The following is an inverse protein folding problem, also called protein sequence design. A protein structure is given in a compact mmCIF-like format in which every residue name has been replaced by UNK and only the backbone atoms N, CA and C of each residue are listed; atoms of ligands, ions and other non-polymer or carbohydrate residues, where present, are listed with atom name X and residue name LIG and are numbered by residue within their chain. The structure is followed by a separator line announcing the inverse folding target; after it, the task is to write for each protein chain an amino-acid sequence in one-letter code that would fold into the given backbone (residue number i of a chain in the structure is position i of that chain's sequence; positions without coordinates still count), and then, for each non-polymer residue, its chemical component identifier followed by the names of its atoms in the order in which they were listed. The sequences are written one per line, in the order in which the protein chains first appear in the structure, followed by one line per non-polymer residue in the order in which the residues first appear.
data_IF_470255747125
#
_entry.id   IF_470255747125
#
_cell.length_a   1.000
_cell.length_b   1.000
_cell.length_c   1.000
_cell.angle_alpha   90.00
_cell.angle_beta   90.00
_cell.angle_gamma   90.00
#
_symmetry.space_group_name_H-M   'P 1'
#
loop_
_entity.id
_entity.type
_entity.pdbx_description
1 polymer ?
#
# COMPACT_ATOMS: atom_id res chain seq x y z
N UNK A 1 29.93 27.61 -5.13
CA UNK A 1 29.74 26.58 -4.68
C UNK A 1 28.58 26.48 -4.39
N UNK A 2 28.50 25.18 -5.24
CA UNK A 2 26.70 24.55 -5.45
C UNK A 2 26.31 23.58 -4.40
N UNK A 3 25.22 24.30 -3.54
CA UNK A 3 24.81 23.79 -2.34
C UNK A 3 24.20 22.58 -2.65
N UNK A 4 25.01 21.56 -1.65
CA UNK A 4 24.91 20.22 -1.83
C UNK A 4 23.57 19.67 -0.78
N UNK A 5 22.55 19.94 -1.18
CA UNK A 5 20.80 19.44 -1.84
C UNK A 5 21.30 17.84 -1.14
N UNK A 6 21.12 17.77 0.67
CA UNK A 6 21.15 16.52 0.94
C UNK A 6 19.98 15.81 0.51
N UNK A 7 20.35 15.06 -0.36
CA UNK A 7 19.36 13.96 -1.19
C UNK A 7 19.07 12.86 -0.02
N UNK A 8 17.69 12.94 0.27
CA UNK A 8 17.53 11.54 1.05
C UNK A 8 18.07 10.00 0.48
N UNK A 9 18.21 9.70 1.25
CA UNK A 9 18.93 8.06 0.71
C UNK A 9 18.15 7.21 -0.05
N UNK A 10 18.21 6.55 -0.36
CA UNK A 10 17.19 5.84 -2.02
C UNK A 10 16.54 4.66 -1.17
N UNK A 11 16.52 4.34 -0.36
CA UNK A 11 16.09 3.29 0.76
C UNK A 11 15.16 3.92 1.47
N UNK A 12 15.35 5.39 2.03
CA UNK A 12 14.39 5.74 3.02
C UNK A 12 13.55 6.30 2.38
N UNK A 13 13.58 7.29 0.49
CA UNK A 13 12.64 7.19 -0.11
C UNK A 13 11.36 5.64 -0.24
N UNK A 14 12.30 4.77 -0.53
CA UNK A 14 11.26 3.65 -1.14
C UNK A 14 10.38 3.20 0.11
N UNK A 15 11.11 3.12 1.00
CA UNK A 15 10.46 2.64 2.30
C UNK A 15 9.24 3.52 2.17
N UNK A 16 9.50 5.41 2.64
CA UNK A 16 8.30 5.88 2.82
C UNK A 16 7.48 5.70 1.92
N UNK A 17 7.85 5.68 0.81
CA UNK A 17 6.92 5.79 -0.20
C UNK A 17 5.65 4.53 -0.20
N UNK A 18 6.05 3.55 -0.14
CA UNK A 18 5.59 2.03 -0.12
C UNK A 18 4.77 2.48 1.54
N UNK A 19 5.41 3.10 2.62
CA UNK A 19 4.35 3.13 3.67
C UNK A 19 3.16 3.92 3.69
N UNK A 20 3.47 5.01 2.87
CA UNK A 20 2.35 6.36 2.72
C UNK A 20 1.50 5.60 1.91
N UNK A 21 1.98 4.69 0.76
CA UNK A 21 0.78 4.31 -0.15
C UNK A 21 -0.13 3.41 0.26
N UNK A 22 0.34 2.53 1.70
CA UNK A 22 -0.11 1.28 2.05
C UNK A 22 -1.45 1.95 3.06
N UNK A 23 -0.70 3.01 3.72
CA UNK A 23 -1.82 3.84 4.35
C UNK A 23 -2.97 4.82 3.85
N UNK A 24 -2.95 5.15 2.42
CA UNK A 24 -3.59 6.17 1.78
C UNK A 24 -4.30 5.14 1.37
N UNK A 25 -4.19 3.55 0.64
CA UNK A 25 -5.01 2.44 0.17
C UNK A 25 -5.99 1.94 1.58
N UNK A 26 -5.59 1.94 2.54
CA UNK A 26 -6.46 1.85 3.77
C UNK A 26 -7.20 2.67 3.81
N UNK A 27 -7.02 3.90 3.99
CA UNK A 27 -7.91 4.99 4.59
C UNK A 27 -9.09 4.76 3.35
N UNK A 28 -8.74 4.55 1.78
CA UNK A 28 -9.57 4.69 0.57
C UNK A 28 -10.89 3.45 1.20
N UNK A 29 -10.18 2.08 1.72
CA UNK A 29 -11.13 1.34 1.66
C UNK A 29 -12.02 1.25 2.93
N UNK A 30 -11.51 1.80 3.96
CA UNK A 30 -12.64 2.64 4.82
C UNK A 30 -13.08 3.53 4.68
N UNK A 31 -12.72 4.53 3.61
CA UNK A 31 -13.94 5.55 4.12
C UNK A 31 -14.71 5.04 2.89
N UNK A 32 -14.49 4.24 1.84
CA UNK A 32 -15.76 3.57 1.45
C UNK A 32 -17.11 2.70 1.65
N UNK A 33 -16.47 2.55 3.03
CA UNK A 33 -17.89 1.93 3.85
C UNK A 33 -18.87 2.75 4.29
N UNK A 34 -18.54 3.99 4.12
CA UNK A 34 -19.65 5.10 4.67
C UNK A 34 -20.47 6.11 3.52
N UNK A 35 -21.61 5.63 3.74
CA UNK A 35 -22.66 6.61 2.80
C UNK A 35 -22.76 7.82 3.51
N UNK A 36 -21.62 8.93 3.29
CA UNK A 36 -21.90 10.30 3.77
C UNK A 36 -21.13 11.07 2.97
N UNK A 37 -21.79 12.40 2.87
CA UNK A 37 -20.48 13.62 2.51
C UNK A 37 -19.22 13.79 2.68
N UNK A 38 -18.84 13.32 3.93
CA UNK A 38 -17.90 13.74 4.58
C UNK A 38 -16.50 12.44 4.21
N UNK A 39 -17.03 11.13 4.41
CA UNK A 39 -16.42 9.95 3.66
C UNK A 39 -15.72 10.21 2.42
N UNK A 40 -17.20 10.53 1.87
CA UNK A 40 -17.15 11.03 0.01
C UNK A 40 -15.70 11.60 -0.38
N UNK A 41 -15.65 12.80 0.64
CA UNK A 41 -15.07 13.92 0.13
C UNK A 41 -13.40 13.70 0.57
N UNK A 42 -13.32 12.77 1.82
CA UNK A 42 -11.63 11.91 2.55
C UNK A 42 -11.60 10.94 1.42
N UNK A 43 -12.31 9.76 0.83
CA UNK A 43 -11.99 9.39 0.25
C UNK A 43 -11.43 9.56 -0.87
N UNK A 44 -12.08 10.71 -2.03
CA UNK A 44 -11.08 11.49 -2.83
C UNK A 44 -9.89 12.25 -2.31
N UNK A 45 -9.95 12.69 -1.39
CA UNK A 45 -8.48 13.59 -0.81
C UNK A 45 -7.52 12.19 -0.81
N UNK A 46 -7.58 10.96 -0.15
CA UNK A 46 -6.87 9.99 -0.47
C UNK A 46 -6.45 9.16 -1.70
N UNK A 47 -7.17 9.39 -2.31
CA UNK A 47 -7.24 9.07 -4.12
C UNK A 47 -6.36 9.85 -4.45
N UNK A 48 -6.83 11.24 -4.50
CA UNK A 48 -5.77 11.95 -4.99
C UNK A 48 -4.38 12.07 -4.63
N UNK A 49 -3.78 12.26 -3.32
CA UNK A 49 -2.94 12.13 -2.55
C UNK A 49 -2.34 11.10 -2.85
N UNK A 50 -3.07 9.13 -3.17
CA UNK A 50 -2.07 8.35 -3.88
C UNK A 50 -1.73 8.05 -5.43
N UNK A 51 -2.12 9.35 -6.12
CA UNK A 51 -2.17 9.68 -7.46
C UNK A 51 -0.62 10.05 -7.69
N UNK A 52 -0.68 11.62 -6.42
CA UNK A 52 0.76 12.68 -6.51
C UNK A 52 1.54 11.50 -5.85
N UNK A 53 1.62 10.43 -4.95
CA UNK A 53 2.93 10.21 -4.35
C UNK A 53 3.07 8.78 -5.53
N UNK A 54 2.15 8.27 -6.04
CA UNK A 54 2.72 7.24 -7.40
C UNK A 54 3.44 8.30 -8.52
N UNK A 55 2.76 9.68 -8.71
CA UNK A 55 3.42 9.88 -9.89
C UNK A 55 5.06 11.15 -9.66
N UNK A 56 4.87 11.31 -7.68
CA UNK A 56 6.22 11.34 -7.66
C UNK A 56 7.41 10.26 -7.46
N UNK A 57 7.04 9.47 -7.33
CA UNK A 57 8.17 8.24 -7.40
C UNK A 57 8.16 7.63 -8.81
N UNK A 58 6.80 7.93 -9.92
CA UNK A 58 7.83 7.61 -11.15
C UNK A 58 8.79 8.74 -11.49
N UNK A 59 8.49 9.68 -11.57
CA UNK A 59 9.40 10.70 -11.71
C UNK A 59 10.68 10.23 -10.70
N UNK A 60 10.78 10.42 -9.79
CA UNK A 60 11.82 10.30 -8.88
C UNK A 60 13.04 9.48 -9.65
N UNK A 61 12.45 7.53 -9.86
CA UNK A 61 12.82 6.33 -10.40
C UNK A 61 13.68 7.22 -12.08
N UNK A 62 12.56 7.97 -12.83
CA UNK A 62 13.39 8.27 -13.98
C UNK A 62 15.03 9.30 -13.62
N UNK A 63 14.60 10.06 -12.56
CA UNK A 63 15.96 10.88 -12.67
C UNK A 63 16.77 10.52 -12.07
N UNK A 64 16.82 9.04 -11.48
CA UNK A 64 17.40 8.66 -10.30
C UNK A 64 18.74 8.39 -11.19
N UNK A 65 19.97 9.06 -11.09
CA UNK A 65 21.46 8.86 -11.15
C UNK A 65 21.18 7.42 -10.24
N UNK A 66 22.56 6.67 -11.48
CA UNK A 66 22.66 5.37 -10.20
C UNK A 66 22.81 5.01 -9.27
N UNK A 67 21.37 4.00 -9.49
CA UNK A 67 20.78 3.20 -8.25
C UNK A 67 21.66 2.60 -7.82
N UNK A 68 21.30 2.69 -6.44
CA UNK A 68 22.65 1.66 -5.29
C UNK A 68 21.81 0.35 -5.93
N UNK A 69 22.17 -0.71 -6.59
CA UNK A 69 21.90 -2.36 -6.80
C UNK A 69 21.48 -2.83 -5.94
N UNK A 70 22.18 -2.56 -4.42
CA UNK A 70 22.22 -3.12 -3.42
C UNK A 70 20.45 -2.84 -3.15
N UNK A 71 20.19 -1.48 -2.83
CA UNK A 71 18.63 -0.79 -2.64
C UNK A 71 17.45 -1.76 -3.52
N UNK A 72 17.77 -1.81 -4.66
CA UNK A 72 17.07 -2.57 -6.01
C UNK A 72 16.48 -3.57 -5.80
N UNK A 73 17.91 -4.78 -5.43
CA UNK A 73 18.17 -6.12 -5.10
C UNK A 73 16.66 -6.38 -3.97
N UNK A 74 17.18 -5.41 -3.04
CA UNK A 74 16.71 -5.28 -1.72
C UNK A 74 14.73 -4.91 -1.78
N UNK A 75 14.84 -4.05 -2.63
CA UNK A 75 12.91 -4.17 -2.98
C UNK A 75 12.46 -5.18 -3.87
N UNK A 76 13.15 -5.43 -4.64
CA UNK A 76 12.86 -6.85 -5.42
C UNK A 76 12.22 -7.71 -4.57
N UNK A 77 13.27 -8.68 -3.66
CA UNK A 77 13.27 -9.11 -2.89
C UNK A 77 11.91 -9.02 -1.29
N UNK A 78 12.19 -7.85 -1.07
CA UNK A 78 10.97 -7.55 -0.41
C UNK A 78 9.43 -7.37 -0.67
N UNK A 79 9.32 -7.27 -2.16
CA UNK A 79 8.33 -7.73 -3.08
C UNK A 79 7.76 -8.70 -3.22
N UNK A 80 8.84 -9.70 -3.27
CA UNK A 80 8.55 -11.63 -3.27
C UNK A 80 8.15 -11.67 -2.50
N UNK A 81 8.60 -11.17 -1.31
CA UNK A 81 8.27 -11.54 0.11
C UNK A 81 6.99 -11.21 0.74
N UNK A 82 6.75 -9.96 0.45
CA UNK A 82 5.63 -9.44 0.91
C UNK A 82 4.04 -10.13 -0.14
N UNK A 83 4.65 -10.44 -1.52
CA UNK A 83 3.81 -11.09 -2.39
C UNK A 83 3.36 -12.53 -1.55
N UNK A 84 3.95 -13.14 -1.13
CA UNK A 84 4.19 -15.03 -0.85
C UNK A 84 2.82 -14.55 0.44
N UNK A 85 3.50 -13.44 1.80
CA UNK A 85 3.14 -13.00 2.81
C UNK A 85 1.62 -12.83 2.67
N UNK A 86 1.16 -11.91 1.42
CA UNK A 86 -0.36 -11.55 1.30
C UNK A 86 -1.09 -12.78 0.54
N UNK A 87 -0.48 -13.49 -0.76
CA UNK A 87 -1.18 -14.90 -0.69
C UNK A 87 -1.76 -15.55 0.61
N UNK A 88 -0.82 -15.84 1.49
CA UNK A 88 -1.26 -16.47 2.39
C UNK A 88 -2.55 -15.46 3.71
N UNK A 89 -2.79 -14.44 3.77
CA UNK A 89 -3.56 -13.33 4.10
C UNK A 89 -4.92 -13.90 3.42
N UNK A 90 -4.69 -14.10 1.52
CA UNK A 90 -5.69 -13.88 0.84
C UNK A 90 -6.90 -15.28 1.22
N UNK A 91 -5.26 -16.21 1.23
CA UNK A 91 -6.20 -17.89 1.73
C UNK A 91 -7.06 -18.10 2.99
N UNK A 92 -6.66 -17.30 4.21
CA UNK A 92 -6.86 -16.94 5.29
C UNK A 92 -8.52 -16.04 5.25
N UNK A 93 -8.70 -15.28 4.41
CA UNK A 93 -9.92 -14.39 4.25
C UNK A 93 -10.24 -15.11 3.91
N UNK A 94 -10.12 -15.54 2.24
CA UNK A 94 -11.16 -16.70 1.65
C UNK A 94 -11.61 -17.74 2.37
N UNK A 95 -11.08 -18.65 3.90
CA UNK A 95 -11.77 -19.44 4.50
C UNK A 95 -12.55 -18.93 5.47
N UNK A 96 -12.28 -17.56 6.09
CA UNK A 96 -13.27 -17.05 6.66
C UNK A 96 -14.70 -16.61 6.07
N UNK A 97 -14.14 -15.89 5.06
CA UNK A 97 -15.71 -15.88 4.08
C UNK A 97 -16.10 -16.77 3.95
N UNK A 98 -15.52 -17.78 3.40
CA UNK A 98 -16.44 -19.18 3.17
C UNK A 98 -17.50 -19.82 4.61
N UNK A 99 -16.70 -19.50 5.93
CA UNK A 99 -17.41 -20.13 7.15
C UNK A 99 -18.00 -19.20 7.10
N UNK A 100 -18.13 -17.44 6.78
CA UNK A 100 -19.06 -16.64 7.78
C UNK A 100 -20.05 -16.15 6.54
N UNK A 101 -20.03 -17.05 5.41
CA UNK A 101 -21.16 -16.06 4.35
C UNK A 101 -22.71 -16.39 5.47
N UNK A 102 -23.09 -17.05 5.82
CA UNK A 102 -24.35 -16.69 6.57
C UNK A 102 -24.45 -15.57 7.05
N UNK A 103 -23.40 -15.39 8.18
CA UNK A 103 -23.67 -13.96 8.77
C UNK A 103 -23.51 -12.80 7.96
N UNK A 104 -22.99 -12.38 6.86
CA UNK A 104 -22.64 -11.47 6.24
C UNK A 104 -24.10 -11.88 5.48
N UNK A 105 -24.73 -12.00 5.09
CA UNK A 105 -26.54 -12.01 4.07
C UNK A 105 -27.47 -11.42 5.26
N UNK A 106 -27.15 -11.83 6.34
CA UNK A 106 -28.10 -10.59 6.68
C UNK A 106 -27.44 -9.22 7.69
N UNK A 107 -26.66 -8.32 6.90
CA UNK A 107 -26.16 -7.43 7.21
C UNK A 107 -26.49 -7.05 5.97
N UNK A 108 -27.35 -5.37 6.26
CA UNK A 108 -27.54 -4.51 5.30
C UNK A 108 -26.56 -3.40 4.36
N UNK A 109 -25.25 -4.22 3.92
CA UNK A 109 -24.41 -3.40 3.51
C UNK A 109 -23.75 -4.13 1.99
N UNK A 110 -24.30 -3.42 1.24
CA UNK A 110 -24.15 -3.74 -0.39
C UNK A 110 -22.22 -4.22 -0.87
N UNK A 111 -22.48 -6.46 -0.98
CA UNK A 111 -21.41 -7.04 -1.65
C UNK A 111 -20.48 -6.09 -2.06
N UNK A 112 -20.80 -5.05 -2.82
CA UNK A 112 -19.86 -4.20 -3.48
C UNK A 112 -19.02 -3.17 -2.43
N UNK A 113 -19.16 -3.02 -1.80
CA UNK A 113 -18.54 -2.13 -0.12
C UNK A 113 -17.38 -2.93 0.01
N UNK A 114 -18.30 -4.54 0.16
CA UNK A 114 -17.22 -5.22 1.41
C UNK A 114 -15.73 -6.17 0.24
N UNK A 115 -16.23 -6.22 -0.91
CA UNK A 115 -15.39 -6.55 -1.69
C UNK A 115 -14.62 -5.49 -2.00
N UNK A 116 -14.90 -4.25 -2.27
CA UNK A 116 -13.87 -2.61 -2.59
C UNK A 116 -13.08 -2.62 -1.34
N UNK A 117 -13.74 -2.88 0.33
CA UNK A 117 -13.02 -2.94 1.23
C UNK A 117 -11.77 -3.93 1.27
N UNK A 118 -11.90 -4.67 1.19
CA UNK A 118 -11.58 -5.88 0.83
C UNK A 118 -9.69 -5.86 0.25
N UNK A 119 -10.34 -5.01 -1.07
CA UNK A 119 -9.45 -5.27 -1.95
C UNK A 119 -8.33 -3.98 -1.73
N UNK A 120 -8.79 -2.45 -1.12
CA UNK A 120 -8.40 -1.68 -0.73
C UNK A 120 -7.12 -1.75 0.59
N UNK A 121 -7.88 -2.41 1.77
CA UNK A 121 -7.43 -2.83 2.56
C UNK A 121 -6.05 -4.18 2.24
N UNK A 122 -6.53 -4.82 1.87
CA UNK A 122 -4.83 -5.96 1.14
C UNK A 122 -4.10 -5.24 0.23
N UNK A 123 -4.38 -4.08 -0.78
CA UNK A 123 -3.75 -3.50 -1.41
C UNK A 123 -2.71 -2.53 -0.32
N UNK A 124 -3.41 -2.15 0.24
CA UNK A 124 -2.59 -0.93 1.23
C UNK A 124 -1.74 -2.34 2.34
N UNK A 125 -2.02 -3.31 2.68
CA UNK A 125 -0.89 -4.34 3.92
C UNK A 125 0.04 -5.12 2.73
N UNK A 126 -0.09 -4.85 1.55
CA UNK A 126 0.32 -5.44 0.46
C UNK A 126 2.03 -4.22 0.85
N UNK A 127 1.51 -3.29 0.15
CA UNK A 127 2.70 -2.22 0.20
C UNK A 127 3.15 -1.59 1.77
N UNK A 128 1.88 -1.92 2.80
CA UNK A 128 3.18 -1.70 4.12
C UNK A 128 4.14 -3.23 4.39
N UNK A 129 3.99 -4.04 3.80
CA UNK A 129 4.83 -5.12 3.98
C UNK A 129 5.87 -5.11 3.55
N UNK A 130 5.76 -4.61 1.87
CA UNK A 130 6.84 -4.38 1.15
C UNK A 130 8.21 -3.77 1.84
N UNK A 131 7.03 -1.89 2.66
CA UNK A 131 8.07 -1.05 3.38
C UNK A 131 8.71 -2.05 4.44
N UNK A 132 8.02 -2.93 5.23
CA UNK A 132 8.58 -3.57 6.48
C UNK A 132 9.92 -4.59 5.93
N UNK A 133 9.92 -5.18 4.72
CA UNK A 133 10.47 -6.28 4.51
C UNK A 133 11.97 -5.47 3.85
N UNK A 134 11.78 -4.68 2.63
CA UNK A 134 12.50 -3.95 2.54
C UNK A 134 13.84 -3.02 3.71
N UNK A 135 12.86 -2.54 4.86
CA UNK A 135 13.56 -2.08 5.68
C UNK A 135 14.40 -3.10 6.57
N UNK A 136 13.77 -4.11 6.67
CA UNK A 136 14.45 -5.53 7.45
C UNK A 136 16.12 -6.06 6.77
N UNK A 137 15.56 -5.94 5.16
CA UNK A 137 16.59 -6.31 4.50
C UNK A 137 18.13 -4.83 4.07
N UNK A 138 17.55 -3.99 4.24
CA UNK A 138 18.35 -2.69 4.32
C UNK A 138 19.29 -2.98 5.77
N UNK A 139 18.65 -3.19 6.91
CA UNK A 139 19.65 -3.38 8.36
C UNK A 139 20.68 -4.82 8.42
N UNK A 140 20.26 -6.14 7.55
CA UNK A 140 20.95 -7.27 7.29
C UNK A 140 21.95 -6.71 6.59
#
# INVERSE_FOLDING_TARGET
MKKKESRIPVGARMFWGQTVMGILWIGVGLTDMFDNLICSILKLLFLMAAIVVLVKGIRINRIGDDGDEMAEYNFIKAQAKAGGALFMVLCIVSIVFSLGFGLVENMDISWTRIISLIFFVLLGIHNLLIGLFFRKLEAE
#
